data_IF_855679140572
#
_entry.id   IF_855679140572
#
_cell.length_a   1.000
_cell.length_b   1.000
_cell.length_c   1.000
_cell.angle_alpha   90.00
_cell.angle_beta   90.00
_cell.angle_gamma   90.00
#
_symmetry.space_group_name_H-M   'P 1'
#
loop_
_entity.id
_entity.type
_entity.pdbx_description
1 polymer ?
#
# COMPACT_ATOMS: atom_id res chain seq x y z
N UNK A 1 -25.38 0.17 -2.49
CA UNK A 1 -24.77 1.14 -3.52
C UNK A 1 -23.80 0.39 -4.34
N UNK A 2 -23.01 -0.66 -3.94
CA UNK A 2 -22.17 -1.86 -4.67
C UNK A 2 -23.21 -2.68 -6.12
N UNK A 3 -24.14 -2.82 -5.56
CA UNK A 3 -25.00 -3.93 -6.16
C UNK A 3 -25.65 -3.10 -7.27
N UNK A 4 -25.67 -1.79 -7.52
CA UNK A 4 -26.40 -0.47 -8.45
C UNK A 4 -24.80 -0.86 -9.27
N UNK A 5 -23.63 -0.20 -9.14
CA UNK A 5 -23.17 -0.37 -9.75
C UNK A 5 -22.29 -1.33 -10.96
N UNK A 6 -22.71 -3.01 -9.86
CA UNK A 6 -22.50 -4.06 -10.21
C UNK A 6 -22.86 -4.21 -11.32
N UNK A 7 -24.36 -4.09 -11.18
CA UNK A 7 -25.92 -4.00 -12.54
C UNK A 7 -25.36 -3.61 -13.65
N UNK A 8 -24.74 -2.05 -13.51
CA UNK A 8 -24.43 -1.26 -14.45
C UNK A 8 -23.47 -2.12 -15.16
N UNK A 9 -22.11 -2.05 -14.51
CA UNK A 9 -20.99 -2.80 -15.19
C UNK A 9 -21.45 -3.99 -15.93
N UNK A 10 -21.82 -4.73 -15.05
CA UNK A 10 -22.29 -6.12 -15.74
C UNK A 10 -23.25 -6.18 -17.24
N UNK A 11 -24.30 -4.72 -16.90
CA UNK A 11 -24.56 -4.38 -18.27
C UNK A 11 -23.92 -3.72 -19.66
N UNK A 12 -22.64 -3.28 -19.16
CA UNK A 12 -21.70 -2.57 -19.97
C UNK A 12 -20.82 -3.90 -20.29
N UNK A 13 -20.62 -5.08 -19.79
CA UNK A 13 -19.99 -6.59 -20.23
C UNK A 13 -20.61 -7.19 -20.89
N UNK A 14 -22.08 -7.53 -20.96
CA UNK A 14 -22.66 -8.24 -21.34
C UNK A 14 -23.64 -7.66 -22.50
N UNK A 15 -23.06 -6.43 -22.99
CA UNK A 15 -23.30 -5.70 -24.68
C UNK A 15 -22.00 -5.61 -25.54
N UNK A 16 -21.30 -5.37 -24.36
CA UNK A 16 -19.61 -5.67 -25.24
C UNK A 16 -18.82 -6.17 -24.43
N UNK A 17 -18.40 -7.38 -24.88
CA UNK A 17 -17.30 -8.45 -24.40
C UNK A 17 -16.19 -7.65 -24.29
N UNK A 18 -15.37 -7.90 -23.34
CA UNK A 18 -14.27 -7.44 -22.25
C UNK A 18 -14.02 -5.90 -22.74
N UNK A 19 -14.89 -5.07 -22.57
CA UNK A 19 -15.51 -3.78 -22.99
C UNK A 19 -13.90 -3.66 -21.57
N UNK A 20 -13.68 -3.67 -20.47
CA UNK A 20 -13.04 -3.42 -19.27
C UNK A 20 -11.55 -3.65 -19.73
N UNK A 21 -11.30 -4.79 -20.53
CA UNK A 21 -9.67 -4.89 -21.06
C UNK A 21 -9.60 -3.24 -22.49
N UNK A 22 -10.41 -3.41 -22.90
CA UNK A 22 -10.81 -2.20 -24.00
C UNK A 22 -10.28 -1.05 -23.44
N UNK A 23 -11.02 -0.67 -22.19
CA UNK A 23 -10.89 0.61 -21.47
C UNK A 23 -9.52 1.31 -20.95
N UNK A 24 -8.85 -0.52 -20.72
CA UNK A 24 -7.12 -0.44 -20.79
C UNK A 24 -6.47 0.19 -21.09
N UNK A 25 -6.54 -0.49 -22.71
CA UNK A 25 -5.49 -0.52 -23.72
C UNK A 25 -6.23 1.01 -24.75
N UNK A 26 -7.19 1.21 -25.33
CA UNK A 26 -7.84 1.71 -26.37
C UNK A 26 -9.47 2.38 -25.13
N UNK A 27 -9.02 3.75 -24.55
CA UNK A 27 -10.29 4.24 -23.90
C UNK A 27 -11.03 4.71 -25.23
N UNK A 28 -10.52 5.61 -26.28
CA UNK A 28 -11.19 5.59 -27.05
C UNK A 28 -12.23 4.84 -27.90
N UNK A 29 -11.41 3.90 -28.74
CA UNK A 29 -12.67 2.47 -28.64
C UNK A 29 -13.61 2.00 -27.61
N UNK A 30 -13.26 2.27 -26.64
CA UNK A 30 -14.16 1.58 -25.46
C UNK A 30 -15.45 2.22 -25.55
N UNK A 31 -15.03 3.98 -25.92
CA UNK A 31 -16.40 4.96 -26.20
C UNK A 31 -17.22 4.80 -27.12
N UNK A 32 -16.42 4.34 -28.00
CA UNK A 32 -17.63 4.06 -29.75
C UNK A 32 -17.62 2.77 -29.36
N UNK A 33 -17.46 2.05 -28.57
CA UNK A 33 -18.32 0.60 -28.20
C UNK A 33 -19.38 0.83 -27.71
N UNK A 34 -19.05 1.77 -26.19
CA UNK A 34 -20.31 2.04 -25.26
C UNK A 34 -19.72 3.49 -25.11
N UNK A 35 -21.00 4.30 -25.57
CA UNK A 35 -21.05 5.96 -24.83
C UNK A 35 -21.72 6.35 -24.24
N UNK A 36 -21.65 5.36 -23.13
CA UNK A 36 -22.49 5.23 -21.40
C UNK A 36 -21.07 5.23 -20.96
N UNK A 37 -20.07 4.57 -21.37
CA UNK A 37 -18.66 4.47 -20.56
C UNK A 37 -18.38 6.08 -20.13
N UNK A 38 -18.29 7.07 -21.14
CA UNK A 38 -18.24 8.21 -21.04
C UNK A 38 -18.95 8.89 -19.99
N UNK A 39 -20.51 8.82 -19.96
CA UNK A 39 -20.94 8.89 -18.33
C UNK A 39 -20.73 8.34 -17.53
N UNK A 40 -20.32 7.08 -17.27
CA UNK A 40 -20.00 6.74 -16.10
C UNK A 40 -18.48 7.21 -16.06
N UNK A 41 -18.08 7.54 -16.39
CA UNK A 41 -16.55 8.07 -16.25
C UNK A 41 -16.61 9.42 -15.67
N UNK A 42 -17.61 10.74 -16.58
CA UNK A 42 -17.56 11.86 -15.79
C UNK A 42 -18.13 11.74 -14.81
N UNK A 43 -19.03 10.98 -14.10
CA UNK A 43 -19.63 10.77 -13.01
C UNK A 43 -18.30 10.44 -11.94
N UNK A 44 -17.30 9.73 -12.20
CA UNK A 44 -16.33 9.46 -11.40
C UNK A 44 -15.53 10.82 -10.85
N UNK A 45 -14.96 11.55 -11.88
CA UNK A 45 -14.70 12.79 -11.72
C UNK A 45 -15.28 13.76 -10.82
N UNK A 46 -16.48 13.57 -10.61
CA UNK A 46 -17.11 14.58 -9.27
C UNK A 46 -17.68 13.62 -8.25
N UNK A 47 -17.28 12.39 -7.90
CA UNK A 47 -17.01 11.84 -6.83
C UNK A 47 -16.05 11.38 -6.12
N UNK A 48 -16.84 11.13 -4.83
CA UNK A 48 -15.20 10.84 -3.70
C UNK A 48 -14.79 9.62 -3.41
N UNK A 49 -13.70 9.72 -2.94
CA UNK A 49 -12.35 8.22 -3.07
C UNK A 49 -13.19 7.43 -2.76
N UNK A 50 -14.47 7.25 -1.40
CA UNK A 50 -15.24 5.96 -1.44
C UNK A 50 -15.37 5.15 -2.56
N UNK A 51 -16.23 6.29 -3.91
CA UNK A 51 -17.04 5.46 -4.92
C UNK A 51 -15.97 5.36 -5.81
N UNK A 52 -14.80 6.11 -5.92
CA UNK A 52 -14.18 5.61 -6.61
C UNK A 52 -13.25 4.03 -6.60
N UNK A 53 -12.94 4.21 -4.79
CA UNK A 53 -12.49 2.31 -4.20
C UNK A 53 -14.18 1.67 -4.64
N UNK A 54 -14.76 1.76 -4.23
CA UNK A 54 -16.08 1.12 -4.61
C UNK A 54 -16.48 0.22 -6.05
N UNK A 55 -16.29 1.72 -6.86
CA UNK A 55 -15.98 1.33 -8.32
C UNK A 55 -14.63 0.41 -8.43
N UNK A 56 -13.54 0.76 -7.90
CA UNK A 56 -11.99 -0.68 -8.71
C UNK A 56 -12.88 -1.72 -8.17
N UNK A 57 -13.06 -2.09 -6.89
CA UNK A 57 -13.66 -3.37 -6.08
C UNK A 57 -13.94 -4.28 -7.01
N UNK A 58 -15.39 -3.62 -7.38
CA UNK A 58 -16.76 -4.04 -7.93
C UNK A 58 -15.86 -4.27 -9.87
N UNK A 59 -14.77 -3.74 -10.13
CA UNK A 59 -14.44 -4.09 -11.21
C UNK A 59 -13.60 -5.49 -11.22
N UNK A 60 -12.73 -5.18 -10.20
CA UNK A 60 -11.68 -6.68 -9.71
C UNK A 60 -12.50 -7.64 -9.07
N UNK A 61 -13.41 -7.56 -8.59
CA UNK A 61 -14.27 -8.35 -8.08
C UNK A 61 -15.14 -9.19 -9.48
N UNK A 62 -15.71 -8.40 -9.87
CA UNK A 62 -16.78 -8.58 -10.95
C UNK A 62 -16.36 -9.49 -12.08
N UNK A 63 -14.76 -8.54 -13.01
CA UNK A 63 -14.33 -8.25 -14.48
C UNK A 63 -13.27 -9.91 -14.02
N UNK A 64 -12.13 -9.30 -13.21
CA UNK A 64 -10.99 -9.67 -13.17
C UNK A 64 -10.44 -10.76 -12.75
N UNK A 65 -11.72 -11.03 -11.16
CA UNK A 65 -11.44 -12.10 -10.42
C UNK A 65 -11.42 -13.48 -11.06
N UNK A 66 -11.88 -13.65 -11.47
CA UNK A 66 -11.90 -15.00 -12.24
C UNK A 66 -10.99 -15.40 -13.77
N UNK A 67 -10.23 -14.36 -13.97
CA UNK A 67 -9.21 -14.39 -15.11
C UNK A 67 -8.14 -15.27 -14.73
N UNK A 68 -7.28 -16.10 -15.18
CA UNK A 68 -6.12 -16.09 -15.77
C UNK A 68 -5.25 -15.57 -15.59
N UNK A 69 -4.04 -15.58 -15.13
CA UNK A 69 -2.71 -14.49 -15.03
C UNK A 69 -2.23 -14.62 -16.45
N UNK A 70 -2.03 -15.64 -17.29
CA UNK A 70 -1.66 -15.49 -18.72
C UNK A 70 -2.82 -14.23 -19.20
N UNK A 71 -3.71 -13.84 -18.82
CA UNK A 71 -4.81 -13.46 -20.01
C UNK A 71 -4.55 -11.83 -19.50
N UNK A 72 -3.93 -11.43 -18.13
CA UNK A 72 -3.65 -10.35 -17.82
C UNK A 72 -2.17 -9.88 -18.43
N UNK A 73 -1.20 -10.61 -18.80
CA UNK A 73 0.28 -10.30 -19.52
C UNK A 73 0.13 -8.98 -20.49
N UNK A 74 -1.00 -9.04 -21.58
CA UNK A 74 -0.74 -8.14 -22.04
C UNK A 74 -1.41 -6.28 -21.74
N UNK A 75 -1.99 -6.88 -21.06
CA UNK A 75 -2.55 -5.34 -20.30
C UNK A 75 -1.89 -4.83 -19.45
N UNK A 76 -0.64 -5.33 -18.82
CA UNK A 76 0.18 -4.90 -17.31
C UNK A 76 0.93 -3.97 -18.01
N UNK A 77 1.34 -3.52 -18.56
CA UNK A 77 2.21 -2.52 -19.58
C UNK A 77 0.94 -1.17 -19.69
N UNK A 78 0.17 -1.67 -20.53
CA UNK A 78 -1.33 -0.31 -20.46
C UNK A 78 -1.92 0.06 -19.11
N UNK A 79 -1.92 -0.83 -18.42
CA UNK A 79 -2.32 -0.70 -17.09
C UNK A 79 -1.47 0.32 -16.12
N UNK A 80 -0.35 0.08 -16.36
CA UNK A 80 0.32 0.75 -15.69
C UNK A 80 0.87 2.10 -16.39
N UNK A 81 1.08 2.63 -17.93
CA UNK A 81 0.79 3.77 -18.46
C UNK A 81 -0.11 4.88 -17.83
N UNK A 82 -1.58 3.64 -17.67
CA UNK A 82 -2.73 4.88 -17.90
C UNK A 82 -2.42 5.35 -16.01
N UNK A 83 -1.20 4.97 -15.28
CA UNK A 83 -1.77 5.11 -13.73
C UNK A 83 -0.53 6.54 -13.71
N UNK A 84 0.38 6.74 -14.45
CA UNK A 84 1.46 8.32 -14.36
C UNK A 84 1.22 8.69 -15.62
N UNK A 85 0.80 8.31 -16.66
CA UNK A 85 0.10 9.25 -18.02
C UNK A 85 -0.72 10.19 -17.57
N UNK A 86 -0.34 11.00 -17.50
CA UNK A 86 -1.54 12.95 -18.03
C UNK A 86 -2.81 12.78 -18.73
N UNK A 87 -3.66 13.12 -17.74
CA UNK A 87 -5.07 13.43 -19.09
C UNK A 87 -5.62 12.11 -19.34
N UNK A 88 -5.22 10.85 -18.30
CA UNK A 88 -6.20 10.04 -18.92
C UNK A 88 -7.35 9.97 -17.95
N UNK A 89 -8.54 9.33 -18.63
CA UNK A 89 -9.57 9.09 -18.03
C UNK A 89 -9.78 8.08 -17.12
N UNK A 90 -10.55 9.23 -15.79
CA UNK A 90 -10.97 8.28 -14.24
C UNK A 90 -11.04 6.81 -14.68
N UNK A 91 -12.04 6.59 -15.67
CA UNK A 91 -12.46 5.14 -15.89
C UNK A 91 -10.90 4.54 -16.00
N UNK A 92 -10.28 5.05 -16.48
CA UNK A 92 -9.63 3.74 -17.31
C UNK A 92 -8.36 3.36 -16.39
N UNK A 93 -8.53 4.75 -15.43
CA UNK A 93 -7.22 4.81 -14.36
C UNK A 93 -7.64 3.65 -13.36
N UNK A 94 -9.07 3.96 -13.23
CA UNK A 94 -9.44 2.72 -12.02
C UNK A 94 -9.49 1.43 -12.27
N UNK A 95 -9.98 1.30 -13.72
CA UNK A 95 -10.19 0.00 -14.35
C UNK A 95 -8.81 -0.75 -14.09
N UNK A 96 -7.82 -0.01 -14.37
CA UNK A 96 -6.23 -0.36 -14.37
C UNK A 96 -5.36 -1.00 -13.14
N UNK A 97 -6.44 0.25 -11.96
CA UNK A 97 -5.82 -0.25 -10.47
C UNK A 97 -6.67 -1.56 -10.35
N UNK A 98 -7.82 -1.95 -10.86
CA UNK A 98 -8.56 -3.10 -10.26
C UNK A 98 -7.63 -4.44 -10.72
N UNK A 99 -7.32 -4.34 -12.19
CA UNK A 99 -7.03 -5.17 -13.06
C UNK A 99 -5.31 -5.51 -12.61
N UNK A 100 -4.66 -4.10 -12.11
CA UNK A 100 -3.01 -4.65 -11.11
C UNK A 100 -3.22 -5.25 -10.03
N UNK A 101 -5.10 -5.08 -8.96
CA UNK A 101 -4.93 -5.76 -7.62
C UNK A 101 -4.92 -7.13 -8.09
N UNK A 102 -6.04 -7.71 -8.94
CA UNK A 102 -5.85 -9.39 -9.27
C UNK A 102 -4.60 -9.63 -10.04
N UNK A 103 -4.12 -8.92 -10.77
CA UNK A 103 -2.87 -9.45 -11.16
C UNK A 103 -2.10 -9.82 -10.31
N UNK A 104 -1.61 -9.13 -9.09
CA UNK A 104 -0.87 -8.93 -7.77
C UNK A 104 -1.23 -10.46 -6.99
N UNK A 105 -2.34 -10.72 -6.71
CA UNK A 105 -3.29 -11.68 -6.44
C UNK A 105 -2.76 -13.16 -6.45
N UNK A 106 -3.13 -13.42 -8.02
CA UNK A 106 -2.58 -14.12 -9.47
C UNK A 106 -1.85 -14.63 -9.23
N UNK A 107 -0.41 -13.34 -9.47
CA UNK A 107 1.09 -13.54 -9.38
C UNK A 107 1.25 -14.16 -8.43
N UNK A 108 0.82 -13.58 -7.14
CA UNK A 108 1.25 -15.04 -5.95
C UNK A 108 0.17 -16.07 -5.64
N UNK A 109 -0.47 -16.06 -6.08
CA UNK A 109 -1.61 -17.93 -6.11
C UNK A 109 -0.58 -18.77 -6.88
N UNK A 110 0.05 -18.18 -8.06
CA UNK A 110 1.23 -18.70 -9.21
C UNK A 110 2.14 -19.00 -8.60
N UNK A 111 2.90 -18.33 -7.70
CA UNK A 111 4.38 -18.57 -7.05
C UNK A 111 4.09 -19.50 -5.70
N UNK A 112 3.21 -18.84 -4.76
CA UNK A 112 2.77 -19.55 -3.48
C UNK A 112 2.17 -20.88 -3.77
N UNK A 113 2.66 -22.15 -3.66
CA UNK A 113 1.76 -23.22 -3.54
C UNK A 113 1.15 -23.76 -2.34
N UNK A 114 -0.44 -23.59 -2.22
CA UNK A 114 -0.94 -23.88 -1.12
C UNK A 114 -0.78 -24.99 -0.25
N UNK A 115 0.17 -26.35 -0.81
CA UNK A 115 0.89 -27.30 0.57
C UNK A 115 2.20 -26.14 0.92
N UNK A 116 2.18 -25.30 0.81
CA UNK A 116 3.21 -24.33 1.72
C UNK A 116 3.10 -23.75 2.82
N UNK A 117 1.77 -23.65 3.54
CA UNK A 117 1.30 -22.76 4.12
C UNK A 117 2.00 -22.77 5.68
N UNK A 118 3.08 -23.82 5.73
CA UNK A 118 3.99 -23.71 7.43
C UNK A 118 5.31 -23.27 7.16
N UNK A 119 5.51 -21.60 7.27
CA UNK A 119 6.57 -20.96 7.23
C UNK A 119 7.91 -21.64 7.43
N UNK A 120 7.83 -22.33 8.48
CA UNK A 120 8.55 -23.13 9.56
C UNK A 120 8.85 -24.61 8.81
N UNK A 121 8.77 -25.09 7.50
CA UNK A 121 8.85 -26.02 6.49
C UNK A 121 9.59 -25.50 5.43
N UNK A 122 9.82 -23.80 5.13
CA UNK A 122 10.14 -23.71 4.20
C UNK A 122 12.33 -23.60 4.27
N UNK A 123 12.54 -25.05 3.54
CA UNK A 123 13.49 -24.93 3.43
C UNK A 123 14.28 -24.35 1.61
N UNK A 124 15.50 -23.91 1.89
CA UNK A 124 16.06 -23.03 0.87
C UNK A 124 15.65 -23.89 -0.75
N UNK A 125 15.83 -25.45 -0.66
CA UNK A 125 15.61 -26.16 -1.36
C UNK A 125 13.88 -26.52 -2.11
N UNK A 126 13.36 -26.16 -1.26
CA UNK A 126 11.61 -26.14 -1.45
C UNK A 126 11.20 -25.06 -2.83
N UNK A 127 12.23 -24.19 -2.83
CA UNK A 127 12.12 -23.15 -4.21
C UNK A 127 12.61 -23.38 -5.05
N UNK A 128 13.39 -24.38 -5.42
CA UNK A 128 14.05 -25.15 -6.46
C UNK A 128 12.79 -25.53 -7.34
N UNK A 129 11.67 -25.32 -7.11
CA UNK A 129 10.59 -26.03 -7.99
C UNK A 129 9.98 -24.91 -8.85
N UNK A 130 10.17 -25.24 -10.23
CA UNK A 130 9.42 -24.86 -11.59
C UNK A 130 7.96 -24.26 -11.41
N UNK A 131 8.37 -22.81 -11.40
CA UNK A 131 7.00 -22.00 -11.28
C UNK A 131 6.22 -22.34 -12.60
N UNK A 132 4.96 -22.41 -12.66
CA UNK A 132 4.16 -22.56 -13.86
C UNK A 132 3.88 -20.54 -14.31
N UNK A 133 5.07 -20.11 -14.34
CA UNK A 133 4.79 -18.97 -14.80
C UNK A 133 5.17 -18.66 -15.87
N UNK A 134 4.82 -18.34 -17.08
CA UNK A 134 5.61 -17.78 -18.16
C UNK A 134 6.39 -17.15 -18.04
N UNK A 135 7.70 -17.30 -18.47
CA UNK A 135 9.45 -16.60 -18.38
C UNK A 135 8.92 -15.16 -18.97
N UNK A 136 8.45 -15.38 -20.28
CA UNK A 136 8.12 -13.65 -20.61
C UNK A 136 7.43 -13.04 -19.89
N UNK A 137 6.22 -13.62 -19.12
CA UNK A 137 5.56 -12.10 -17.90
C UNK A 137 6.58 -12.17 -17.24
N UNK A 138 7.21 -13.30 -16.33
CA UNK A 138 8.42 -13.03 -15.07
C UNK A 138 9.07 -11.76 -16.05
N UNK A 139 9.90 -11.75 -16.47
CA UNK A 139 10.82 -10.87 -17.46
C UNK A 139 9.98 -9.48 -17.83
N UNK A 140 9.00 -9.39 -18.17
CA UNK A 140 8.46 -8.50 -18.45
C UNK A 140 7.95 -7.67 -16.69
N UNK A 141 7.86 -8.34 -15.64
CA UNK A 141 7.33 -7.81 -14.66
C UNK A 141 8.61 -7.30 -13.77
N UNK A 142 9.59 -8.21 -14.08
CA UNK A 142 11.73 -7.70 -13.63
C UNK A 142 11.19 -6.68 -14.17
N UNK A 143 11.19 -6.31 -15.76
CA UNK A 143 11.78 -5.04 -16.43
C UNK A 143 10.79 -4.07 -15.85
N UNK A 144 9.52 -3.83 -15.88
CA UNK A 144 8.68 -3.14 -15.04
C UNK A 144 8.74 -2.46 -13.70
N UNK A 145 8.99 -3.33 -13.19
CA UNK A 145 9.02 -3.09 -11.57
C UNK A 145 10.55 -2.50 -11.15
N UNK A 146 12.01 -2.82 -12.24
CA UNK A 146 12.78 -1.79 -11.48
C UNK A 146 13.13 -0.39 -12.15
N UNK A 147 11.75 0.31 -12.66
CA UNK A 147 11.44 1.70 -12.63
C UNK A 147 11.21 2.67 -11.41
N UNK A 148 11.91 3.34 -11.01
CA UNK A 148 11.93 4.23 -10.25
C UNK A 148 11.16 5.70 -10.61
N UNK A 149 9.68 4.93 -9.88
CA UNK A 149 8.49 5.91 -10.17
C UNK A 149 7.57 5.79 -8.77
N UNK A 150 7.26 6.78 -8.21
CA UNK A 150 5.99 6.66 -6.97
C UNK A 150 5.28 5.42 -6.90
N UNK A 151 4.30 5.37 -8.34
CA UNK A 151 3.35 4.53 -8.69
C UNK A 151 4.13 3.09 -8.96
N UNK A 152 5.14 3.00 -9.22
CA UNK A 152 5.78 1.50 -9.25
C UNK A 152 6.14 1.27 -7.86
N UNK A 153 6.53 2.13 -6.81
CA UNK A 153 6.85 1.76 -5.88
C UNK A 153 5.55 1.42 -5.27
N UNK A 154 4.55 1.88 -5.45
CA UNK A 154 3.59 2.08 -4.68
C UNK A 154 2.77 0.49 -4.84
N UNK A 155 3.05 -0.16 -6.05
CA UNK A 155 2.49 -1.16 -6.71
C UNK A 155 3.83 -2.53 -6.11
N UNK A 156 4.98 -2.29 -6.05
CA UNK A 156 5.82 -3.04 -5.50
C UNK A 156 5.42 -3.47 -3.86
N UNK A 157 5.24 -2.00 -3.21
CA UNK A 157 4.04 -2.09 -2.22
C UNK A 157 2.88 -2.70 -1.56
N UNK A 158 2.46 -2.59 -2.82
CA UNK A 158 0.44 -3.76 -2.87
C UNK A 158 1.32 -4.91 -3.27
N UNK A 159 2.39 -5.53 -3.93
CA UNK A 159 2.62 -7.04 -3.43
C UNK A 159 3.12 -7.62 -2.17
N UNK A 160 4.05 -6.85 -1.45
CA UNK A 160 4.30 -7.38 -0.21
C UNK A 160 3.12 -7.11 0.79
N UNK A 161 2.50 -5.93 0.91
CA UNK A 161 0.84 -6.14 1.37
C UNK A 161 0.04 -7.61 0.97
N UNK A 162 -0.27 -7.85 -0.05
CA UNK A 162 -1.05 -9.22 -0.36
C UNK A 162 -0.49 -10.27 0.17
N UNK A 163 1.12 -10.43 0.29
CA UNK A 163 1.11 -11.59 1.23
C UNK A 163 1.50 -11.42 2.68
N UNK A 164 1.01 -9.99 3.27
CA UNK A 164 0.81 -9.79 4.33
C UNK A 164 -0.69 -10.57 4.45
N UNK A 165 -1.83 -10.27 3.37
CA UNK A 165 -3.49 -11.18 3.48
C UNK A 165 -3.27 -12.16 3.39
N UNK A 166 -1.87 -12.94 3.26
CA UNK A 166 -1.82 -14.16 3.06
C UNK A 166 -1.25 -15.39 3.87
N UNK A 167 -1.12 -14.78 5.35
CA UNK A 167 -0.91 -14.44 6.41
C UNK A 167 0.33 -14.90 6.71
N UNK A 168 1.10 -14.36 6.08
CA UNK A 168 2.84 -13.99 6.20
C UNK A 168 2.98 -13.47 7.46
N UNK A 169 4.09 -13.79 8.25
CA UNK A 169 4.38 -12.63 9.52
C UNK A 169 5.23 -11.67 8.80
N UNK A 170 5.79 -11.13 9.32
CA UNK A 170 7.18 -9.76 8.80
C UNK A 170 8.64 -10.72 8.39
N UNK A 171 8.81 -11.51 9.17
CA UNK A 171 10.35 -12.17 9.20
C UNK A 171 9.97 -13.12 8.30
N UNK A 172 8.84 -13.83 8.17
CA UNK A 172 8.63 -14.70 6.97
C UNK A 172 8.72 -13.92 5.23
N UNK A 173 7.31 -12.50 5.63
CA UNK A 173 8.48 -11.95 3.64
C UNK A 173 9.80 -11.48 3.85
N UNK A 174 10.15 -11.11 4.94
CA UNK A 174 11.81 -10.94 4.47
C UNK A 174 12.56 -12.22 4.03
N UNK A 175 12.27 -13.35 4.69
CA UNK A 175 13.15 -14.43 4.47
C UNK A 175 12.23 -15.18 2.76
N UNK A 176 11.28 -14.77 2.57
CA UNK A 176 10.39 -15.24 0.91
C UNK A 176 11.50 -14.04 0.26
N UNK A 177 11.46 -12.85 0.88
CA UNK A 177 12.13 -11.90 -0.62
C UNK A 177 13.32 -12.13 -0.78
N UNK A 178 14.36 -12.11 0.41
CA UNK A 178 15.68 -12.99 0.42
C UNK A 178 15.89 -14.21 -0.93
N UNK A 179 14.86 -15.06 -0.53
CA UNK A 179 14.85 -16.32 -1.16
C UNK A 179 14.65 -16.14 -2.94
N UNK A 180 13.84 -15.32 -2.78
CA UNK A 180 13.17 -15.25 -3.98
C UNK A 180 13.70 -13.98 -5.15
N UNK A 181 15.26 -13.10 -4.24
CA UNK A 181 15.39 -12.05 -4.72
C UNK A 181 16.46 -12.71 -6.64
N UNK A 182 16.50 -13.83 -6.45
CA UNK A 182 17.14 -14.04 -8.02
C UNK A 182 16.32 -14.52 -8.86
N UNK A 183 14.74 -14.78 -8.67
CA UNK A 183 13.94 -14.76 -9.50
C UNK A 183 13.30 -13.26 -9.70
N UNK A 184 12.98 -12.59 -8.73
CA UNK A 184 12.50 -11.56 -8.42
C UNK A 184 13.46 -10.39 -8.08
N UNK A 185 14.54 -9.66 -9.01
CA UNK A 185 15.03 -9.08 -8.75
C UNK A 185 15.24 -7.75 -7.83
N UNK A 186 13.90 -6.81 -8.08
CA UNK A 186 13.19 -5.72 -7.45
C UNK A 186 12.73 -5.92 -6.20
N UNK A 187 12.99 -6.65 -5.61
CA UNK A 187 12.75 -7.21 -3.97
C UNK A 187 13.55 -6.70 -3.06
N UNK A 188 14.78 -7.14 -4.17
CA UNK A 188 16.01 -6.17 -3.09
C UNK A 188 15.90 -4.42 -3.16
N UNK A 189 15.22 -4.26 -3.69
CA UNK A 189 14.84 -2.12 -3.65
C UNK A 189 14.23 -2.17 -1.98
N UNK A 190 13.47 -2.98 -1.47
CA UNK A 190 13.02 -2.79 -0.07
C UNK A 190 14.06 -2.68 0.94
N UNK A 191 14.24 -1.78 1.58
CA UNK A 191 15.31 -1.62 2.55
C UNK A 191 14.44 -2.24 4.34
N UNK A 192 15.19 -3.78 4.09
CA UNK A 192 14.30 -4.30 5.29
C UNK A 192 15.67 -4.09 6.51
N UNK A 193 16.38 -3.28 6.81
CA UNK A 193 17.23 -3.16 7.67
C UNK A 193 16.33 -2.59 8.73
N UNK A 194 16.58 -3.97 9.54
CA UNK A 194 16.40 -3.62 10.97
C UNK A 194 16.88 -2.32 11.63
N UNK A 195 16.14 -1.12 11.83
CA UNK A 195 16.52 -0.09 12.60
C UNK A 195 15.88 -0.52 13.99
N UNK A 196 16.77 -1.24 14.39
CA UNK A 196 16.80 -1.74 15.64
C UNK A 196 15.92 -1.24 17.13
N UNK A 197 15.33 -0.32 16.33
CA UNK A 197 14.03 0.27 17.57
C UNK A 197 12.79 0.08 16.61
N UNK A 198 12.07 -0.37 15.54
CA UNK A 198 10.58 -0.76 15.33
C UNK A 198 11.04 -2.23 14.80
N UNK A 199 9.55 -2.56 15.48
CA UNK A 199 9.54 -3.73 14.80
C UNK A 199 8.05 -3.16 13.69
N UNK A 200 7.48 -2.72 13.32
CA UNK A 200 7.09 -2.60 12.26
C UNK A 200 7.65 -2.58 10.92
N UNK A 201 8.00 -3.02 10.73
CA UNK A 201 8.51 -3.73 9.32
C UNK A 201 8.39 -2.94 7.75
N UNK A 202 6.81 -2.88 7.83
CA UNK A 202 6.33 -1.91 7.00
C UNK A 202 5.46 -0.91 7.87
N UNK A 203 6.54 0.62 7.16
CA UNK A 203 5.62 1.94 7.93
C UNK A 203 5.27 2.71 6.56
N UNK A 204 3.71 2.74 6.31
CA UNK A 204 2.98 3.17 5.18
C UNK A 204 3.56 4.63 5.36
N UNK A 205 3.50 4.76 6.42
CA UNK A 205 3.79 6.87 6.41
C UNK A 205 5.46 7.34 6.02
N UNK A 206 5.92 6.24 5.44
CA UNK A 206 7.38 6.72 5.14
C UNK A 206 7.65 7.24 3.56
N UNK A 207 6.50 7.07 3.15
CA UNK A 207 6.34 7.52 1.70
C UNK A 207 5.89 9.38 1.76
N UNK A 208 5.61 9.43 2.65
CA UNK A 208 4.65 10.88 3.16
C UNK A 208 6.36 11.98 2.47
N UNK A 209 6.60 13.06 2.28
CA UNK A 209 7.59 14.02 2.00
C UNK A 209 8.05 14.20 3.56
N UNK A 210 7.22 14.41 4.67
CA UNK A 210 7.49 15.05 5.85
C UNK A 210 7.69 13.97 7.04
N UNK A 211 7.71 12.78 6.78
CA UNK A 211 8.05 11.63 7.44
C UNK A 211 9.48 11.67 7.85
N UNK A 212 10.54 11.25 6.55
CA UNK A 212 11.97 11.61 7.16
C UNK A 212 11.98 12.57 7.84
N UNK A 213 11.71 13.40 7.92
CA UNK A 213 12.24 15.06 8.88
C UNK A 213 11.32 14.16 10.23
N UNK A 214 10.36 14.43 10.49
CA UNK A 214 9.70 13.52 11.48
C UNK A 214 10.17 12.61 12.35
N UNK A 215 10.73 11.80 11.59
CA UNK A 215 11.29 10.52 12.42
C UNK A 215 12.95 10.93 12.65
N UNK A 216 13.57 11.68 11.68
CA UNK A 216 15.14 11.86 11.88
C UNK A 216 14.98 12.55 13.57
N UNK A 217 14.23 13.40 12.84
CA UNK A 217 13.86 14.36 14.51
C UNK A 217 13.70 13.55 15.71
N UNK A 218 12.88 13.06 15.78
CA UNK A 218 12.79 11.79 16.77
C UNK A 218 13.36 11.64 17.13
N UNK A 219 14.06 10.76 16.50
CA UNK A 219 15.50 9.82 17.03
C UNK A 219 16.05 10.13 17.41
N UNK A 220 16.78 11.64 17.12
CA UNK A 220 17.82 12.36 17.47
C UNK A 220 17.23 12.66 19.27
N UNK A 221 16.15 12.79 18.82
CA UNK A 221 15.23 13.23 20.76
C UNK A 221 15.21 12.17 21.79
N UNK A 222 15.45 10.67 20.57
CA UNK A 222 14.66 9.35 21.84
C UNK A 222 16.26 8.57 21.71
N UNK A 223 17.12 8.97 21.20
CA UNK A 223 18.49 8.08 21.34
C UNK A 223 19.54 9.43 21.90
N UNK A 224 19.39 10.24 22.10
CA UNK A 224 20.79 11.08 22.61
C UNK A 224 19.65 12.54 23.52
N UNK A 225 18.40 12.65 23.32
CA UNK A 225 17.76 13.51 24.45
C UNK A 225 17.44 15.05 23.36
N UNK A 226 17.93 15.04 22.23
CA UNK A 226 18.27 16.35 20.94
C UNK A 226 16.71 16.71 20.76
N UNK A 227 16.10 17.43 21.55
CA UNK A 227 14.79 18.39 21.41
C UNK A 227 14.39 18.68 19.82
N UNK A 228 15.45 19.50 19.97
CA UNK A 228 15.33 20.60 18.78
C UNK A 228 14.80 20.34 16.80
N UNK A 229 15.75 19.54 16.78
CA UNK A 229 15.19 19.33 15.34
C UNK A 229 13.31 18.61 15.46
N UNK A 230 13.24 17.75 16.16
CA UNK A 230 11.58 17.31 16.51
C UNK A 230 10.57 18.20 16.74
N UNK A 231 11.49 19.33 17.58
CA UNK A 231 10.08 20.58 17.71
C UNK A 231 10.08 21.66 17.31
N UNK A 232 11.09 21.86 15.85
CA UNK A 232 11.29 22.67 14.64
C UNK A 232 10.29 21.93 13.88
N UNK A 233 10.60 20.44 13.57
CA UNK A 233 9.04 19.50 12.71
C UNK A 233 7.82 20.29 13.37
N UNK A 234 7.65 20.08 14.49
CA UNK A 234 6.19 20.36 15.18
C UNK A 234 5.41 22.18 15.19
N UNK A 235 7.13 22.96 14.69
CA UNK A 235 6.90 24.26 14.86
C UNK A 235 6.45 24.87 13.63
N UNK A 236 7.10 24.26 12.19
CA UNK A 236 6.49 23.76 10.81
C UNK A 236 5.22 23.40 10.74
N UNK A 237 4.21 22.33 11.30
CA UNK A 237 3.48 22.22 11.41
C UNK A 237 2.28 22.78 12.10
N UNK A 238 2.57 23.58 13.04
CA UNK A 238 2.45 24.86 13.68
C UNK A 238 1.80 26.04 12.80
N UNK A 239 2.54 26.36 11.79
CA UNK A 239 2.63 27.21 11.46
C UNK A 239 2.09 27.01 10.10
N UNK A 240 1.82 25.81 9.51
CA UNK A 240 1.97 25.47 7.94
C UNK A 240 1.43 24.37 7.92
N UNK A 241 0.04 23.82 8.60
CA UNK A 241 -0.54 22.62 8.58
C UNK A 241 -0.80 21.56 7.50
N UNK A 242 -0.30 21.16 6.63
CA UNK A 242 -0.36 20.15 5.87
C UNK A 242 -1.12 18.89 6.13
N UNK A 243 -1.95 18.34 5.18
CA UNK A 243 -2.24 16.50 5.85
C UNK A 243 -1.20 16.06 5.80
N UNK A 244 -0.94 16.05 4.84
CA UNK A 244 0.77 15.12 4.77
C UNK A 244 1.40 15.47 5.84
N UNK A 245 1.99 15.97 6.50
CA UNK A 245 3.03 16.41 7.86
C UNK A 245 1.85 16.09 9.04
N UNK A 246 0.69 16.20 9.17
CA UNK A 246 0.01 15.63 9.96
C UNK A 246 -0.42 14.26 9.94
N UNK A 247 -0.46 13.69 8.80
CA UNK A 247 -0.10 12.30 8.50
C UNK A 247 0.85 11.64 8.54
N UNK A 248 2.35 12.16 8.14
CA UNK A 248 3.40 12.26 9.29
C UNK A 248 4.01 11.87 10.47
N UNK A 249 3.24 12.74 11.33
CA UNK A 249 3.18 13.11 12.60
C UNK A 249 2.35 11.63 13.18
N UNK A 250 1.22 11.23 12.66
CA UNK A 250 0.51 10.55 13.39
C UNK A 250 0.99 9.01 12.60
N UNK A 251 2.08 9.16 11.63
CA UNK A 251 2.59 7.56 11.52
C UNK A 251 3.61 7.37 12.47
N UNK A 252 4.35 8.50 12.60
CA UNK A 252 5.59 8.89 13.80
C UNK A 252 5.18 7.81 15.18
N UNK A 253 3.90 8.63 15.59
CA UNK A 253 2.99 8.32 16.78
C UNK A 253 2.75 6.82 16.68
N UNK A 254 2.04 6.35 15.95
CA UNK A 254 1.77 4.78 15.79
C UNK A 254 2.94 4.16 15.47
N UNK A 255 3.71 4.56 15.01
CA UNK A 255 5.03 3.43 14.85
C UNK A 255 5.75 3.61 16.00
N UNK A 256 6.44 4.58 16.42
CA UNK A 256 7.44 4.53 17.55
C UNK A 256 6.45 4.21 18.84
N UNK A 257 5.57 5.10 19.04
CA UNK A 257 5.18 4.92 20.71
C UNK A 257 3.66 4.03 21.20
N UNK A 258 3.32 3.05 19.66
CA UNK A 258 2.08 2.80 20.14
C UNK A 258 2.84 1.07 19.60
N UNK A 259 3.08 0.66 18.54
CA UNK A 259 3.34 -0.75 18.34
C UNK A 259 4.68 -1.02 18.61
N UNK A 260 6.01 0.02 19.30
CA UNK A 260 6.93 -0.60 19.97
C UNK A 260 6.37 -0.54 21.30
N UNK A 261 5.51 -0.05 22.08
CA UNK A 261 5.24 -0.47 23.40
C UNK A 261 4.12 -1.49 23.31
N UNK A 262 2.83 -1.95 22.24
CA UNK A 262 2.59 -2.79 22.51
C UNK A 262 3.17 -4.29 22.25
N UNK A 263 4.35 -4.57 21.46
CA UNK A 263 5.11 -5.69 21.17
C UNK A 263 5.92 -5.83 22.29
N UNK A 264 6.62 -5.10 23.32
CA UNK A 264 6.90 -5.79 24.13
C UNK A 264 6.21 -6.22 25.69
N UNK A 265 6.29 -7.25 25.88
CA UNK A 265 5.32 -7.75 27.16
C UNK A 265 5.50 -7.29 28.28
N UNK A 266 3.86 -6.54 28.58
CA UNK A 266 3.37 -5.64 29.63
C UNK A 266 4.19 -5.96 31.32
N UNK A 267 5.23 -5.58 31.11
CA UNK A 267 6.16 -5.05 32.09
C UNK A 267 6.50 -3.86 32.96
N UNK A 268 7.12 -3.67 31.98
CA UNK A 268 7.72 -1.96 32.22
C UNK A 268 8.24 -1.17 30.58
N UNK A 269 7.49 0.12 30.75
CA UNK A 269 7.40 0.66 29.95
C UNK A 269 8.84 1.37 29.96
N UNK A 270 9.59 1.28 28.69
CA UNK A 270 11.55 2.34 29.06
C UNK A 270 11.19 3.34 29.85
N UNK A 271 11.90 3.93 30.54
CA UNK A 271 12.20 5.43 30.63
C UNK A 271 12.33 6.09 29.70
N UNK A 272 12.78 6.08 28.56
CA UNK A 272 12.78 7.04 27.18
C UNK A 272 11.40 7.19 26.42
N UNK A 273 10.28 5.94 26.87
CA UNK A 273 9.36 5.67 26.32
C UNK A 273 8.24 6.79 26.64
N UNK A 274 8.50 6.78 27.91
CA UNK A 274 7.43 7.33 28.92
C UNK A 274 7.60 8.66 28.81
N UNK A 275 9.45 9.13 28.84
CA UNK A 275 9.92 10.44 28.51
C UNK A 275 9.09 10.97 27.13
N UNK A 276 9.50 10.60 26.08
CA UNK A 276 9.21 10.51 24.67
C UNK A 276 7.84 11.15 24.69
N UNK A 277 6.58 10.33 25.50
CA UNK A 277 5.67 10.42 25.47
C UNK A 277 4.75 11.56 25.98
N UNK A 278 5.55 12.28 27.02
CA UNK A 278 5.18 13.38 27.89
C UNK A 278 5.50 14.28 27.32
N UNK A 279 7.24 14.29 26.33
CA UNK A 279 7.31 15.30 25.71
C UNK A 279 6.33 15.59 24.38
N UNK A 280 6.19 14.27 24.02
CA UNK A 280 4.97 14.70 22.64
C UNK A 280 3.90 14.94 22.88
N UNK A 281 3.17 14.51 24.17
CA UNK A 281 2.28 15.07 24.55
C UNK A 281 1.94 16.75 24.63
N UNK A 282 3.29 17.50 25.42
CA UNK A 282 3.09 18.76 25.50
C UNK A 282 3.46 19.51 23.82
N UNK A 283 4.08 19.12 23.07
CA UNK A 283 4.41 19.52 21.90
C UNK A 283 3.19 19.78 21.10
N UNK A 284 2.11 18.66 21.37
CA UNK A 284 0.60 18.44 20.60
C UNK A 284 -0.46 19.30 21.11
N UNK A 285 -0.34 19.63 22.09
CA UNK A 285 -1.38 20.58 22.81
C UNK A 285 -1.45 21.87 22.25
N UNK A 286 -0.04 22.36 21.42
CA UNK A 286 0.33 23.29 20.78
C UNK A 286 -0.53 23.47 18.83
N UNK A 287 -0.94 22.20 18.68
CA UNK A 287 -1.00 21.98 17.48
C UNK A 287 -2.91 22.36 17.09
N UNK A 288 -3.41 22.84 16.04
CA UNK A 288 -4.88 22.37 15.92
C UNK A 288 -4.72 21.17 14.88
N UNK A 289 -5.01 20.22 15.99
CA UNK A 289 -6.10 18.80 15.58
C UNK A 289 -7.24 18.43 15.50
N UNK A 290 -8.46 18.07 14.57
CA UNK A 290 -9.09 17.17 14.89
C UNK A 290 -9.54 16.89 16.06
N UNK A 291 -10.86 16.86 16.60
CA UNK A 291 -11.08 16.14 17.58
C UNK A 291 -10.85 14.85 18.01
N UNK A 292 -11.19 14.10 17.26
CA UNK A 292 -11.13 12.77 16.67
C UNK A 292 -9.86 12.01 16.65
N UNK A 293 -8.62 13.09 15.63
CA UNK A 293 -7.48 13.02 15.97
C UNK A 293 -6.94 13.36 17.38
N UNK A 294 -6.81 14.28 18.09
CA UNK A 294 -6.39 14.51 19.32
C UNK A 294 -7.04 13.48 19.99
N UNK A 295 -8.17 12.49 19.92
CA UNK A 295 -8.84 11.52 20.92
C UNK A 295 -7.56 10.52 20.63
N UNK A 296 -7.58 9.91 19.20
CA UNK A 296 -6.98 8.73 19.14
C UNK A 296 -5.36 8.79 19.30
N UNK A 297 -4.63 10.12 18.78
CA UNK A 297 -3.58 10.26 19.78
C UNK A 297 -3.15 10.45 21.41
N UNK A 298 -3.63 10.77 22.10
CA UNK A 298 -3.85 10.66 23.29
C UNK A 298 -4.11 9.06 24.01
N UNK A 299 -5.07 8.28 23.48
CA UNK A 299 -4.83 7.00 23.76
C UNK A 299 -3.68 6.08 23.11
N UNK A 300 -2.97 6.12 21.88
CA UNK A 300 -1.77 5.98 21.49
C UNK A 300 -0.81 6.43 22.51
N UNK A 301 -0.09 7.31 22.82
CA UNK A 301 0.57 8.39 23.79
C UNK A 301 0.17 7.44 25.12
N UNK A 302 -0.98 7.54 25.76
CA UNK A 302 -1.45 6.63 26.85
C UNK A 302 -1.42 5.46 26.92
N UNK A 303 -1.17 4.66 25.72
CA UNK A 303 -1.07 3.28 25.63
C UNK A 303 -2.55 2.59 25.74
N UNK A 304 -3.62 3.41 25.31
CA UNK A 304 -4.72 2.93 25.86
C UNK A 304 -5.58 2.22 24.72
N UNK A 305 -4.73 2.56 23.42
CA UNK A 305 -5.74 2.11 22.29
C UNK A 305 -5.29 0.66 22.13
N UNK A 306 -6.62 -0.04 21.77
CA UNK A 306 -6.80 -1.21 21.69
C UNK A 306 -5.72 -1.70 20.31
N UNK A 307 -4.92 -2.65 20.04
CA UNK A 307 -4.20 -2.85 19.06
C UNK A 307 -5.41 -3.20 18.25
N UNK A 308 -5.44 -2.95 16.76
CA UNK A 308 -6.14 -3.81 15.80
C UNK A 308 -6.36 -5.10 15.53
#
# INVERSE_FOLDING_TARGET
MGAIIERIFLKEDLENEDIFFTVITDFEEALVQSPRLNIINKCLGNLDTNMATLCCDTIEQTFFMNEELENFADFIEPALEALYKQGIPLLQKITSIALLKEFVHRFWDSIIKKDNNNPDQIEEDDFDNDFDINELLLDQINSILTFDHPLIHSLKIYFLRDLCRRDFLTDDIIKFCNVQKHLLPWLRSFSWQYIKECRLSFNPYCCLPEYNEAEKGFMMFYSIGNKAPFQKFVQNIKKKPTLTAKLSLFGLLFVRLHAIRASREWRYPLYSETQSAKFVTKELAGINLSGLFKAIVTNLLSNKQPSP
#
